data_IF_026593622125
#
_entry.id   IF_026593622125
#
_cell.length_a   1.000
_cell.length_b   1.000
_cell.length_c   1.000
_cell.angle_alpha   90.00
_cell.angle_beta   90.00
_cell.angle_gamma   90.00
#
_symmetry.space_group_name_H-M   'P 1'
#
loop_
_entity.id
_entity.type
_entity.pdbx_description
1 polymer ?
#
# COMPACT_ATOMS: atom_id res chain seq x y z
N UNK A 1 -19.66 8.31 -0.30
CA UNK A 1 -19.72 8.70 0.88
C UNK A 1 -18.94 7.63 1.86
N UNK A 2 -17.13 8.59 2.06
CA UNK A 2 -16.81 7.26 2.67
C UNK A 2 -17.07 8.05 4.37
N UNK A 3 -17.02 6.94 5.33
CA UNK A 3 -17.39 7.31 6.54
C UNK A 3 -16.24 6.98 7.41
N UNK A 4 -16.60 8.13 8.51
CA UNK A 4 -15.22 9.00 9.85
C UNK A 4 -14.50 7.47 10.02
N UNK A 5 -15.13 6.03 10.02
CA UNK A 5 -14.85 4.94 10.82
C UNK A 5 -13.40 4.67 9.36
N UNK A 6 -13.41 4.48 8.29
CA UNK A 6 -12.56 3.84 7.47
C UNK A 6 -10.94 4.84 7.65
N UNK A 7 -11.22 5.72 8.09
CA UNK A 7 -9.77 6.97 8.37
C UNK A 7 -8.64 6.28 9.93
N UNK A 8 -9.69 6.08 10.50
CA UNK A 8 -9.35 5.49 12.00
C UNK A 8 -8.82 4.33 12.33
N UNK A 9 -9.12 3.11 10.90
CA UNK A 9 -8.37 1.88 10.53
C UNK A 9 -7.06 1.81 10.27
N UNK A 10 -6.59 2.94 9.52
CA UNK A 10 -5.05 3.09 8.98
C UNK A 10 -4.07 3.90 10.48
N UNK A 11 -4.83 3.73 11.28
CA UNK A 11 -3.68 4.11 12.63
C UNK A 11 -3.77 2.95 13.87
N UNK A 12 -4.02 2.01 13.68
CA UNK A 12 -4.78 0.68 14.64
C UNK A 12 -4.11 -0.56 14.26
N UNK A 13 -2.87 -0.83 13.21
CA UNK A 13 -2.61 -2.12 13.38
C UNK A 13 -1.10 -2.74 14.25
N UNK A 14 -1.01 -2.41 15.62
CA UNK A 14 -0.14 -2.80 16.67
C UNK A 14 -0.74 -3.66 17.37
N UNK A 15 -0.54 -4.81 17.70
CA UNK A 15 -0.68 -5.83 18.85
C UNK A 15 -1.33 -5.19 20.34
N UNK A 16 -2.30 -6.39 20.32
CA UNK A 16 -2.76 -6.55 21.80
C UNK A 16 -2.56 -7.91 22.04
N UNK A 17 -1.73 -8.13 22.64
CA UNK A 17 -1.35 -9.08 23.23
C UNK A 17 -2.19 -9.61 24.63
N UNK A 18 -3.39 -10.59 24.73
CA UNK A 18 -4.13 -10.71 26.17
C UNK A 18 -2.90 -12.02 26.50
N UNK A 19 -2.81 -11.29 28.35
CA UNK A 19 -2.16 -12.42 29.06
C UNK A 19 -3.63 -13.16 29.46
N UNK A 20 -3.74 -14.34 29.96
CA UNK A 20 -4.93 -14.66 30.13
C UNK A 20 -4.83 -14.91 32.00
N UNK A 21 -5.88 -14.57 32.18
CA UNK A 21 -6.11 -14.82 34.05
C UNK A 21 -6.52 -16.16 34.33
N UNK A 22 -5.94 -16.86 34.74
CA UNK A 22 -5.90 -18.48 35.21
C UNK A 22 -7.00 -18.34 36.17
N UNK A 23 -8.08 -18.66 36.36
CA UNK A 23 -9.02 -19.15 37.79
C UNK A 23 -8.97 -20.55 38.01
N UNK A 24 -8.73 -21.07 38.89
CA UNK A 24 -8.71 -22.17 40.01
C UNK A 24 -10.40 -22.31 39.99
N UNK A 25 -10.51 -23.58 40.24
CA UNK A 25 -12.09 -23.97 41.18
C UNK A 25 -12.19 -25.39 41.12
N UNK A 26 -11.81 -25.95 42.23
CA UNK A 26 -12.18 -27.33 42.65
C UNK A 26 -13.32 -28.09 42.81
N UNK A 27 -13.35 -28.89 41.32
CA UNK A 27 -14.97 -29.69 41.76
C UNK A 27 -15.04 -30.88 40.74
N UNK A 28 -14.57 -31.84 41.79
CA UNK A 28 -15.00 -33.53 41.47
C UNK A 28 -15.49 -34.12 40.00
N UNK A 29 -15.22 -35.42 39.92
CA UNK A 29 -16.19 -36.91 39.64
C UNK A 29 -15.80 -36.66 37.91
N UNK A 30 -15.42 -37.20 37.48
CA UNK A 30 -15.74 -38.52 36.35
C UNK A 30 -14.79 -38.96 35.16
N UNK A 31 -13.55 -40.04 35.68
CA UNK A 31 -13.31 -40.58 34.79
C UNK A 31 -13.88 -41.38 33.26
N UNK A 32 -13.83 -39.90 32.23
CA UNK A 32 -13.79 -40.68 30.48
C UNK A 32 -12.43 -40.35 30.37
N UNK A 33 -12.05 -41.83 29.66
CA UNK A 33 -10.57 -41.74 28.93
C UNK A 33 -10.78 -41.19 27.93
N UNK A 34 -10.39 -40.45 27.61
CA UNK A 34 -10.56 -39.33 26.32
C UNK A 34 -9.26 -39.55 25.49
N UNK A 35 -8.79 -40.58 24.29
CA UNK A 35 -8.12 -40.23 24.18
C UNK A 35 -7.14 -39.31 23.77
N UNK A 36 -5.59 -39.58 24.19
CA UNK A 36 -4.96 -38.07 23.59
C UNK A 36 -5.04 -37.49 22.21
N UNK A 37 -4.87 -36.45 22.15
CA UNK A 37 -4.63 -35.93 20.44
C UNK A 37 -3.31 -36.43 20.01
N UNK A 38 -3.24 -37.37 18.68
CA UNK A 38 -1.82 -37.66 18.57
C UNK A 38 -1.46 -35.99 18.22
N UNK A 39 -0.18 -36.14 18.18
CA UNK A 39 0.60 -34.98 18.15
C UNK A 39 0.68 -34.37 16.55
N UNK A 40 0.30 -32.97 16.23
CA UNK A 40 0.07 -32.87 15.22
C UNK A 40 1.37 -32.42 14.19
N UNK A 41 1.75 -32.94 13.70
CA UNK A 41 2.97 -32.60 12.43
C UNK A 41 3.17 -31.51 12.15
N UNK A 42 4.88 -30.74 12.85
CA UNK A 42 5.05 -29.89 12.90
C UNK A 42 4.82 -29.43 11.29
N UNK A 43 4.27 -28.32 11.24
CA UNK A 43 3.38 -27.04 10.03
C UNK A 43 5.05 -27.26 9.64
N UNK A 44 5.01 -28.10 8.29
CA UNK A 44 5.84 -27.52 7.22
C UNK A 44 5.93 -26.04 6.58
N UNK A 45 6.43 -25.38 6.77
CA UNK A 45 6.40 -24.19 6.45
C UNK A 45 5.59 -24.05 4.81
N UNK A 46 4.85 -22.99 4.60
CA UNK A 46 4.99 -22.84 3.48
C UNK A 46 5.38 -23.01 2.36
N UNK A 47 5.68 -23.53 1.67
CA UNK A 47 6.60 -23.36 0.32
C UNK A 47 6.36 -22.21 -0.17
N UNK A 48 7.83 -21.29 -0.91
CA UNK A 48 7.33 -20.44 -1.23
C UNK A 48 6.62 -20.40 -2.45
N UNK A 49 5.60 -19.50 -2.53
CA UNK A 49 4.75 -19.38 -3.75
C UNK A 49 5.17 -19.39 -4.47
N UNK A 50 5.54 -20.04 -5.31
CA UNK A 50 6.17 -19.91 -6.93
C UNK A 50 4.83 -18.78 -7.92
N UNK A 51 5.42 -18.06 -7.96
CA UNK A 51 4.24 -17.42 -9.46
C UNK A 51 4.85 -18.15 -10.71
N UNK A 52 4.34 -18.91 -10.84
CA UNK A 52 4.26 -19.66 -12.33
C UNK A 52 4.76 -18.72 -13.16
N UNK A 53 6.23 -18.53 -14.04
CA UNK A 53 6.65 -17.86 -15.31
C UNK A 53 5.51 -18.48 -16.29
N UNK A 54 4.60 -17.67 -17.08
CA UNK A 54 4.19 -18.35 -18.43
C UNK A 54 5.04 -18.18 -18.90
N UNK A 55 4.94 -19.66 -20.03
CA UNK A 55 5.84 -19.87 -21.36
C UNK A 55 5.48 -18.33 -22.13
N UNK A 56 4.40 -17.86 -21.79
CA UNK A 56 4.83 -16.40 -22.43
C UNK A 56 4.02 -15.31 -21.72
N UNK A 57 4.22 -14.01 -21.87
CA UNK A 57 4.02 -13.19 -21.46
C UNK A 57 2.65 -12.71 -21.32
N UNK A 58 2.10 -12.82 -20.65
CA UNK A 58 0.33 -12.49 -20.09
C UNK A 58 -0.32 -11.31 -21.24
N UNK A 59 -1.32 -11.40 -21.43
CA UNK A 59 -1.81 -10.74 -23.16
C UNK A 59 -2.99 -9.48 -22.35
N UNK A 60 -3.72 -10.50 -21.39
CA UNK A 60 -5.12 -9.83 -20.74
C UNK A 60 -4.70 -9.83 -19.57
N UNK A 61 -4.39 -8.51 -18.86
CA UNK A 61 -3.85 -8.34 -17.53
C UNK A 61 -5.38 -7.42 -16.80
N UNK A 62 -5.86 -7.82 -15.37
CA UNK A 62 -6.28 -7.20 -14.31
C UNK A 62 -5.53 -6.57 -13.51
N UNK A 63 -5.54 -5.31 -13.20
CA UNK A 63 -4.89 -4.61 -12.07
C UNK A 63 -6.06 -4.35 -10.75
N UNK A 64 -5.19 -4.83 -9.85
CA UNK A 64 -6.46 -5.14 -8.74
C UNK A 64 -6.02 -4.13 -7.56
N UNK A 65 -4.93 -2.74 -7.46
CA UNK A 65 -5.20 -1.61 -6.95
C UNK A 65 -4.93 -0.81 -8.10
N UNK A 66 -4.63 0.77 -7.44
CA UNK A 66 -4.15 1.76 -7.97
C UNK A 66 -3.02 1.86 -8.80
N UNK A 67 -2.16 1.26 -7.88
CA UNK A 67 -0.99 1.65 -8.09
C UNK A 67 -0.04 -0.25 -8.99
N UNK A 68 -0.90 -0.84 -8.80
CA UNK A 68 -0.44 -1.77 -9.85
C UNK A 68 -1.08 -1.26 -11.36
N UNK A 69 -2.01 -0.73 -11.58
CA UNK A 69 -2.76 0.21 -12.49
C UNK A 69 -1.96 1.04 -12.82
N UNK A 70 -0.89 2.01 -12.26
CA UNK A 70 0.09 3.04 -12.33
C UNK A 70 1.37 2.48 -13.10
N UNK A 71 1.72 1.17 -12.47
CA UNK A 71 2.97 0.82 -13.04
C UNK A 71 2.59 0.01 -14.45
N UNK A 72 1.57 -0.29 -14.97
CA UNK A 72 1.55 -1.25 -16.20
C UNK A 72 1.31 0.07 -16.96
N UNK A 73 0.53 0.89 -17.07
CA UNK A 73 0.66 2.26 -17.69
C UNK A 73 1.65 2.85 -17.89
N UNK A 74 3.31 2.87 -16.81
CA UNK A 74 4.55 3.58 -16.91
C UNK A 74 5.10 1.97 -17.94
N UNK A 75 4.69 1.27 -17.87
CA UNK A 75 4.86 -0.37 -18.95
C UNK A 75 4.38 0.01 -20.26
N UNK A 76 3.39 1.39 -20.63
CA UNK A 76 2.66 1.03 -21.77
C UNK A 76 2.17 -0.53 -21.68
N UNK A 77 1.65 -0.74 -20.88
CA UNK A 77 0.64 -1.94 -20.51
C UNK A 77 -0.34 -1.58 -20.42
N UNK A 78 -1.39 -1.77 -21.70
CA UNK A 78 -2.98 -1.42 -20.74
C UNK A 78 -3.74 -2.46 -20.53
N UNK A 79 -3.96 -2.32 -19.16
CA UNK A 79 -5.11 -3.30 -18.65
C UNK A 79 -6.26 -3.71 -19.19
N UNK A 80 -6.66 -4.75 -18.67
CA UNK A 80 -7.69 -5.56 -19.88
C UNK A 80 -9.45 -5.07 -18.97
N UNK A 81 -8.81 -4.84 -17.59
CA UNK A 81 -9.48 -4.26 -16.29
C UNK A 81 -9.16 -3.89 -15.25
N UNK A 82 -9.56 -2.74 -14.49
CA UNK A 82 -8.84 -2.90 -13.45
C UNK A 82 -9.73 -2.28 -12.47
N UNK A 83 -9.21 -2.53 -11.00
CA UNK A 83 -10.45 -2.34 -10.18
C UNK A 83 -9.70 -1.75 -9.02
N UNK A 84 -9.81 -0.61 -8.37
CA UNK A 84 -8.99 -0.17 -7.21
C UNK A 84 -10.27 0.25 -6.06
N UNK A 85 -9.75 0.25 -4.22
CA UNK A 85 -11.18 0.72 -3.60
C UNK A 85 -10.77 2.36 -3.88
N UNK A 86 -9.63 2.80 -4.09
CA UNK A 86 -9.69 4.70 -4.55
C UNK A 86 -10.20 4.87 -6.00
N UNK A 87 -10.46 3.61 -6.88
CA UNK A 87 -11.14 3.66 -8.27
C UNK A 87 -10.02 3.78 -9.22
N UNK A 88 -10.44 3.95 -10.29
CA UNK A 88 -9.64 3.47 -11.64
C UNK A 88 -9.39 5.06 -12.29
N UNK A 89 -10.31 6.11 -11.93
CA UNK A 89 -10.57 6.91 -12.96
C UNK A 89 -9.46 7.79 -13.06
N UNK A 90 -9.81 8.71 -13.79
CA UNK A 90 -8.54 9.78 -14.08
C UNK A 90 -7.33 10.32 -12.79
N UNK A 91 -6.58 10.55 -12.54
CA UNK A 91 -5.35 10.78 -11.63
C UNK A 91 -4.52 12.09 -12.39
N UNK A 92 -3.90 13.00 -11.35
CA UNK A 92 -3.08 14.35 -11.68
C UNK A 92 -2.32 13.43 -12.15
N UNK A 93 -1.32 12.26 -12.05
CA UNK A 93 -0.26 11.69 -12.35
C UNK A 93 -0.74 10.64 -13.68
N UNK A 94 -1.84 9.95 -14.11
CA UNK A 94 -2.24 9.50 -14.79
C UNK A 94 -2.95 10.00 -15.83
N UNK A 95 -2.39 9.97 -17.48
CA UNK A 95 -2.68 10.76 -18.38
C UNK A 95 -3.59 9.55 -19.20
N UNK A 96 -3.64 8.48 -19.07
CA UNK A 96 -4.52 7.10 -19.56
C UNK A 96 -5.70 7.47 -18.78
N UNK A 97 -6.80 6.79 -20.09
CA UNK A 97 -8.26 6.59 -19.50
C UNK A 97 -8.27 5.50 -18.75
N UNK A 98 -9.64 5.44 -18.02
CA UNK A 98 -9.85 4.60 -16.73
C UNK A 98 -10.08 3.18 -17.96
N UNK A 99 -9.51 2.15 -17.72
CA UNK A 99 -10.03 0.94 -18.19
C UNK A 99 -11.17 -0.01 -17.77
N UNK A 100 -11.62 -0.48 -18.27
CA UNK A 100 -13.34 -1.04 -17.91
C UNK A 100 -12.84 -1.64 -16.03
N UNK A 101 -14.01 -1.46 -15.59
CA UNK A 101 -13.94 -1.98 -13.61
C UNK A 101 -14.97 -3.51 -14.21
N UNK A 102 -14.45 -4.18 -12.88
CA UNK A 102 -15.59 -4.79 -12.99
C UNK A 102 -16.83 -4.34 -11.66
N UNK A 103 -17.84 -4.67 -11.86
CA UNK A 103 -18.94 -4.28 -11.21
C UNK A 103 -18.67 -5.13 -9.49
N UNK A 104 -18.47 -4.15 -8.45
CA UNK A 104 -17.85 -4.73 -7.60
C UNK A 104 -18.29 -3.61 -6.51
N UNK A 105 -19.28 -3.72 -5.40
CA UNK A 105 -19.62 -3.00 -4.21
C UNK A 105 -19.78 -3.59 -3.10
N UNK A 106 -18.55 -4.97 -3.23
CA UNK A 106 -18.47 -5.22 -1.61
C UNK A 106 -17.01 -4.75 -0.87
N UNK A 107 -17.32 -5.29 0.31
CA UNK A 107 -15.73 -4.98 0.80
C UNK A 107 -14.59 -5.82 -0.06
N UNK A 108 -13.19 -5.33 0.27
CA UNK A 108 -12.01 -5.98 -0.12
C UNK A 108 -12.04 -5.94 -2.02
N UNK A 109 -11.02 -7.19 -2.61
CA UNK A 109 -11.06 -7.37 -4.04
C UNK A 109 -12.36 -7.62 -4.36
N UNK A 110 -12.51 -7.64 -5.98
CA UNK A 110 -13.79 -8.26 -6.53
C UNK A 110 -13.93 -9.85 -6.37
N UNK A 111 -14.86 -10.50 -6.47
CA UNK A 111 -15.32 -11.68 -6.35
C UNK A 111 -14.62 -12.36 -7.76
N UNK A 112 -14.17 -13.30 -8.06
CA UNK A 112 -13.54 -14.24 -9.30
C UNK A 112 -15.08 -14.17 -9.99
N UNK A 113 -16.23 -14.35 -9.56
CA UNK A 113 -17.39 -14.61 -10.21
C UNK A 113 -17.38 -13.06 -11.67
N UNK A 114 -17.10 -12.02 -10.63
CA UNK A 114 -17.50 -10.28 -11.52
C UNK A 114 -15.76 -10.12 -12.42
N UNK A 115 -14.95 -11.41 -12.01
CA UNK A 115 -13.65 -10.80 -13.38
C UNK A 115 -13.92 -11.88 -14.36
N UNK A 116 -14.81 -12.86 -14.35
CA UNK A 116 -14.82 -13.86 -15.35
C UNK A 116 -15.48 -13.16 -16.45
N UNK A 117 -15.82 -12.32 -17.07
CA UNK A 117 -16.11 -11.45 -17.82
C UNK A 117 -14.98 -11.27 -18.90
N UNK A 118 -13.68 -10.73 -17.83
CA UNK A 118 -12.65 -10.46 -18.90
C UNK A 118 -12.04 -11.43 -19.45
N UNK A 119 -11.69 -12.59 -19.17
CA UNK A 119 -11.05 -14.03 -20.09
C UNK A 119 -9.58 -13.25 -19.76
N UNK A 120 -9.44 -12.84 -18.29
CA UNK A 120 -7.63 -12.93 -17.72
C UNK A 120 -6.92 -13.60 -18.03
N UNK A 121 -5.58 -13.43 -18.71
CA UNK A 121 -4.48 -14.47 -18.43
C UNK A 121 -3.65 -14.32 -17.08
N UNK A 122 -3.55 -13.09 -16.43
CA UNK A 122 -2.89 -13.22 -15.29
C UNK A 122 -3.93 -11.58 -14.30
N UNK A 123 -3.57 -11.39 -13.19
CA UNK A 123 -3.45 -10.69 -12.07
C UNK A 123 -2.81 -10.08 -11.89
N UNK A 124 -2.48 -8.98 -11.39
CA UNK A 124 -1.43 -8.22 -10.73
C UNK A 124 -2.13 -7.45 -9.63
N UNK A 125 -1.83 -8.02 -8.15
CA UNK A 125 -1.78 -8.23 -6.88
C UNK A 125 -0.45 -7.74 -6.12
N UNK A 126 0.46 -6.90 -6.76
CA UNK A 126 1.46 -6.26 -5.45
C UNK A 126 1.18 -5.58 -4.92
N UNK A 127 0.21 -4.57 -5.25
CA UNK A 127 0.04 -4.01 -4.11
C UNK A 127 -1.07 -3.86 -3.08
N UNK A 128 -2.08 -4.86 -3.64
CA UNK A 128 -3.18 -4.85 -3.29
C UNK A 128 -2.88 -5.82 -1.85
N UNK A 129 -3.74 -5.57 -0.71
CA UNK A 129 -4.18 -6.64 0.39
C UNK A 129 -4.67 -7.37 0.00
N UNK A 130 -4.11 -8.96 0.34
CA UNK A 130 -4.67 -9.94 -0.23
C UNK A 130 -4.40 -10.99 1.38
N UNK A 131 -5.50 -11.58 1.21
CA UNK A 131 -5.32 -12.75 2.30
C UNK A 131 -4.93 -14.49 1.47
N UNK A 132 -4.39 -15.20 1.69
CA UNK A 132 -3.61 -16.41 1.60
C UNK A 132 -4.68 -17.06 0.92
N UNK A 133 -6.23 -17.37 1.75
CA UNK A 133 -7.25 -17.50 1.06
C UNK A 133 -7.74 -17.01 -0.03
N UNK A 134 -7.79 -15.58 -0.15
CA UNK A 134 -8.29 -14.96 -1.35
C UNK A 134 -7.24 -15.16 -2.61
N UNK A 135 -5.81 -15.28 -2.02
CA UNK A 135 -4.71 -15.67 -3.42
C UNK A 135 -4.89 -16.72 -4.06
N UNK A 136 -5.03 -17.86 -3.44
CA UNK A 136 -5.16 -19.34 -3.73
C UNK A 136 -6.50 -19.13 -4.69
N UNK A 137 -7.34 -18.29 -4.58
CA UNK A 137 -9.34 -18.10 -5.57
C UNK A 137 -8.40 -17.21 -6.36
N UNK A 138 -7.63 -16.45 -6.84
CA UNK A 138 -7.41 -16.13 -8.08
C UNK A 138 -6.41 -16.47 -8.42
N UNK A 139 -5.32 -17.44 -8.24
CA UNK A 139 -4.16 -18.23 -8.68
C UNK A 139 -5.60 -19.76 -9.07
N UNK A 140 -6.42 -19.86 -8.72
CA UNK A 140 -7.28 -20.99 -9.51
C UNK A 140 -7.58 -20.66 -11.28
N UNK A 141 -7.75 -19.03 -10.83
CA UNK A 141 -8.45 -18.60 -12.04
C UNK A 141 -7.55 -18.40 -13.11
N UNK A 142 -6.18 -17.92 -12.84
CA UNK A 142 -5.21 -17.20 -13.66
C UNK A 142 -3.93 -17.37 -12.98
N UNK A 143 -2.82 -16.82 -13.90
CA UNK A 143 -1.67 -16.59 -13.13
C UNK A 143 -1.51 -15.35 -12.09
N UNK A 144 -1.13 -15.17 -11.21
CA UNK A 144 -1.04 -14.16 -9.90
C UNK A 144 0.52 -13.40 -9.90
N UNK A 145 0.37 -12.42 -9.93
CA UNK A 145 1.91 -11.49 -9.83
C UNK A 145 1.70 -10.81 -8.90
N UNK A 146 2.56 -11.41 -7.53
CA UNK A 146 2.39 -11.09 -6.25
C UNK A 146 3.54 -10.76 -5.96
N UNK A 147 3.84 -9.93 -4.76
CA UNK A 147 5.38 -10.32 -3.81
C UNK A 147 4.96 -10.87 -2.78
N UNK A 148 6.15 -12.07 -3.07
CA UNK A 148 5.82 -12.95 -1.77
C UNK A 148 6.10 -12.88 -0.55
N UNK A 149 7.12 -11.41 -0.51
CA UNK A 149 7.42 -10.62 1.17
C UNK A 149 6.58 -9.44 1.39
N UNK A 150 5.27 -9.25 0.92
CA UNK A 150 4.70 -8.18 1.13
C UNK A 150 5.11 -7.05 0.14
N UNK A 151 4.24 -5.69 0.68
CA UNK A 151 4.33 -4.59 -0.28
C UNK A 151 5.41 -4.19 -0.47
N UNK A 152 5.83 -3.89 -1.69
CA UNK A 152 7.39 -3.45 -2.17
C UNK A 152 7.83 -1.99 -2.27
N UNK A 153 8.74 -1.69 -1.85
CA UNK A 153 8.95 -0.30 -2.58
C UNK A 153 8.37 -0.26 -4.00
N UNK A 154 8.38 1.23 -4.06
CA UNK A 154 8.19 1.36 -5.79
C UNK A 154 8.77 1.05 -7.01
N UNK A 155 10.12 0.80 -6.58
CA UNK A 155 11.50 0.42 -7.95
C UNK A 155 10.82 -1.12 -8.01
N UNK A 156 11.26 -1.95 -6.65
CA UNK A 156 10.38 -3.59 -6.58
C UNK A 156 9.52 -4.09 -7.16
N UNK A 157 8.24 -2.99 -7.04
CA UNK A 157 7.17 -3.28 -7.55
C UNK A 157 7.21 -3.10 -9.32
N UNK A 158 7.85 -1.86 -9.50
CA UNK A 158 7.58 -1.70 -11.13
C UNK A 158 8.85 -2.73 -11.76
N UNK A 159 10.13 -3.12 -11.01
CA UNK A 159 10.91 -4.83 -11.77
C UNK A 159 10.10 -5.96 -11.84
N UNK A 160 9.55 -6.15 -10.58
CA UNK A 160 8.68 -7.27 -10.48
C UNK A 160 7.51 -7.79 -11.45
N UNK A 161 6.91 -6.20 -12.07
CA UNK A 161 5.72 -6.32 -13.28
C UNK A 161 6.20 -6.32 -14.47
N UNK A 162 7.44 -5.60 -14.70
CA UNK A 162 7.68 -5.56 -15.68
C UNK A 162 8.85 -6.65 -16.34
N UNK A 163 9.00 -7.24 -15.16
CA UNK A 163 9.81 -9.02 -15.51
C UNK A 163 8.21 -9.70 -15.88
N UNK A 164 7.23 -9.64 -15.19
CA UNK A 164 6.33 -10.82 -15.08
C UNK A 164 5.51 -10.08 -16.81
N UNK A 165 5.50 -9.05 -17.39
CA UNK A 165 4.81 -8.85 -18.31
C UNK A 165 6.04 -8.41 -19.93
N UNK A 166 7.15 -9.56 -19.72
CA UNK A 166 8.28 -9.08 -21.04
C UNK A 166 8.50 -7.16 -20.95
N UNK A 167 8.33 -6.58 -20.31
CA UNK A 167 8.80 -5.01 -20.55
C UNK A 167 9.74 -4.53 -19.87
N UNK A 168 10.68 -3.57 -20.31
CA UNK A 168 11.59 -2.72 -19.77
C UNK A 168 11.56 -1.84 -19.07
N UNK A 169 11.88 -1.81 -17.74
CA UNK A 169 11.13 -0.98 -16.48
C UNK A 169 12.19 0.11 -16.95
N UNK A 170 13.53 0.43 -17.34
CA UNK A 170 14.21 1.39 -17.44
C UNK A 170 13.61 2.77 -17.53
N UNK A 171 12.95 3.15 -18.57
CA UNK A 171 12.29 4.47 -19.08
C UNK A 171 11.65 4.98 -17.93
N UNK A 172 10.47 4.02 -17.13
CA UNK A 172 9.43 4.26 -16.56
C UNK A 172 10.34 4.68 -14.70
N UNK A 173 11.74 3.70 -14.73
CA UNK A 173 12.33 4.21 -13.10
C UNK A 173 13.37 5.41 -13.64
N UNK A 174 13.88 5.72 -14.40
CA UNK A 174 14.64 7.01 -14.73
C UNK A 174 13.70 8.15 -14.72
N UNK A 175 13.04 8.05 -15.12
CA UNK A 175 11.86 8.77 -15.24
C UNK A 175 11.74 9.75 -13.62
N UNK A 176 11.16 8.42 -12.75
CA UNK A 176 10.76 8.37 -11.82
C UNK A 176 12.09 9.01 -10.61
N UNK A 177 12.79 8.25 -10.60
CA UNK A 177 14.32 8.41 -9.77
C UNK A 177 14.97 9.76 -10.35
N UNK A 178 14.41 10.68 -11.61
CA UNK A 178 15.05 12.15 -11.66
C UNK A 178 14.58 12.93 -11.17
N UNK A 179 12.93 12.73 -10.98
CA UNK A 179 12.27 13.50 -10.28
C UNK A 179 12.17 13.55 -8.85
N UNK A 180 12.25 12.14 -8.27
CA UNK A 180 12.79 12.17 -6.92
C UNK A 180 13.84 12.53 -6.66
N UNK A 181 15.14 12.80 -7.28
CA UNK A 181 16.51 13.30 -7.03
C UNK A 181 16.15 14.76 -7.10
N UNK A 182 15.33 15.40 -8.12
CA UNK A 182 15.67 17.05 -7.96
C UNK A 182 15.08 16.99 -6.88
N UNK A 183 13.81 16.44 -6.11
CA UNK A 183 12.34 16.87 -4.74
C UNK A 183 13.89 17.04 -4.00
N UNK A 184 14.38 15.65 -3.69
CA UNK A 184 15.13 15.26 -2.78
C UNK A 184 16.50 16.64 -2.79
N UNK A 185 17.15 17.10 -3.74
CA UNK A 185 17.90 18.13 -3.79
C UNK A 185 17.19 19.63 -3.25
N UNK A 186 16.05 19.71 -3.31
CA UNK A 186 15.28 20.64 -3.56
C UNK A 186 14.86 20.93 -1.80
N UNK A 187 14.58 19.72 -0.94
CA UNK A 187 13.76 19.31 -0.05
C UNK A 187 15.83 20.20 1.03
N UNK A 188 16.72 19.42 0.69
CA UNK A 188 18.16 19.74 1.08
C UNK A 188 18.64 21.26 1.13
N UNK A 189 18.20 21.61 -0.47
CA UNK A 189 18.71 23.20 -0.03
C UNK A 189 18.24 23.74 0.49
N UNK A 190 16.76 23.85 0.89
CA UNK A 190 15.84 24.53 1.87
C UNK A 190 16.56 24.04 3.24
N UNK A 191 17.47 23.16 3.54
CA UNK A 191 17.95 22.89 5.23
C UNK A 191 16.91 21.96 5.74
N UNK A 192 15.97 21.23 5.24
CA UNK A 192 15.34 20.08 5.44
C UNK A 192 16.09 18.72 5.34
N UNK A 193 16.22 18.48 7.03
CA UNK A 193 16.42 17.07 7.55
C UNK A 193 15.52 15.86 8.03
N UNK A 194 14.10 15.96 7.70
CA UNK A 194 13.43 15.47 8.48
C UNK A 194 11.81 16.12 8.00
N UNK A 195 10.70 14.95 7.68
CA UNK A 195 9.80 15.63 7.53
C UNK A 195 8.79 15.04 8.64
N UNK A 196 7.69 15.46 8.79
CA UNK A 196 6.21 15.04 9.55
C UNK A 196 4.94 15.20 8.76
N UNK A 197 4.63 14.27 8.38
CA UNK A 197 3.32 14.47 7.55
C UNK A 197 1.86 13.97 8.10
N UNK A 198 1.23 15.40 8.87
CA UNK A 198 0.17 15.13 9.52
C UNK A 198 -1.23 15.11 9.00
N UNK A 199 -2.43 14.42 9.16
CA UNK A 199 -3.47 13.84 8.53
C UNK A 199 -3.82 15.10 9.36
N UNK A 200 -4.61 15.86 8.44
CA UNK A 200 -5.86 16.83 9.08
C UNK A 200 -6.14 17.94 8.06
N UNK A 201 -7.63 18.63 8.36
CA UNK A 201 -8.01 19.56 7.85
C UNK A 201 -8.08 20.88 8.93
N UNK A 202 -6.07 20.98 8.82
CA UNK A 202 -5.97 22.80 9.85
C UNK A 202 -6.20 22.31 11.42
N UNK A 203 -4.86 23.02 11.63
CA UNK A 203 -4.48 22.98 13.12
C UNK A 203 -4.10 23.86 13.64
N UNK A 204 -5.25 24.88 14.54
CA UNK A 204 -4.46 25.51 16.02
C UNK A 204 -3.62 24.78 16.55
N UNK A 205 -2.59 25.53 16.83
CA UNK A 205 -1.55 25.57 17.32
C UNK A 205 -1.37 24.22 18.67
N UNK A 206 -2.51 24.11 19.28
CA UNK A 206 -2.87 23.23 21.18
C UNK A 206 -3.90 21.80 20.02
N UNK A 207 -4.29 21.84 18.85
CA UNK A 207 -5.06 20.72 18.39
C UNK A 207 -3.85 19.62 18.40
N UNK A 208 -4.82 18.41 18.69
CA UNK A 208 -3.70 17.39 18.34
C UNK A 208 -3.87 16.85 17.27
N UNK A 209 -2.70 16.34 17.03
CA UNK A 209 -2.64 16.16 15.32
C UNK A 209 -2.39 14.63 14.97
N UNK A 210 -2.71 13.34 14.58
CA UNK A 210 -1.97 12.30 14.32
C UNK A 210 -0.98 12.67 13.16
N UNK A 211 0.23 11.99 13.21
CA UNK A 211 1.53 11.98 12.07
C UNK A 211 1.42 10.25 11.51
N UNK A 212 2.06 10.73 10.12
CA UNK A 212 1.78 9.09 9.42
C UNK A 212 3.31 8.73 9.87
N UNK A 213 2.29 6.92 10.10
CA UNK A 213 4.08 6.18 10.67
C UNK A 213 5.04 5.67 9.67
N UNK A 214 6.31 6.24 10.07
CA UNK A 214 7.32 5.93 9.23
C UNK A 214 7.32 4.71 8.59
N UNK A 215 6.97 3.73 9.32
CA UNK A 215 6.22 1.86 8.41
C UNK A 215 5.19 2.41 7.36
N UNK A 216 4.64 3.59 7.40
CA UNK A 216 3.54 3.60 6.23
C UNK A 216 4.47 3.35 4.88
N UNK A 217 3.49 3.24 3.69
CA UNK A 217 4.51 3.25 2.26
C UNK A 217 4.88 4.45 2.30
N UNK A 218 4.24 5.48 2.08
CA UNK A 218 4.71 6.99 1.91
C UNK A 218 6.18 7.22 2.92
N UNK A 219 6.01 6.72 4.20
CA UNK A 219 6.92 7.11 5.39
C UNK A 219 8.38 6.22 5.06
N UNK A 220 8.07 4.83 4.57
CA UNK A 220 9.38 4.04 3.78
C UNK A 220 9.83 5.14 2.91
N UNK A 221 9.33 5.05 1.76
CA UNK A 221 9.87 5.75 0.56
C UNK A 221 10.45 7.38 1.38
N UNK A 222 9.84 8.00 2.06
CA UNK A 222 10.56 9.25 2.47
C UNK A 222 11.89 8.97 3.00
N UNK A 223 11.81 8.12 3.71
CA UNK A 223 13.30 7.39 4.37
C UNK A 223 14.49 6.82 3.12
N UNK A 224 14.03 6.04 2.44
CA UNK A 224 15.00 5.65 1.26
C UNK A 224 15.13 6.62 0.76
N UNK A 225 14.41 7.64 0.36
CA UNK A 225 15.48 9.10 -0.15
C UNK A 225 16.59 9.95 0.94
N UNK A 226 16.34 9.43 2.04
CA UNK A 226 17.65 9.91 3.01
C UNK A 226 16.90 10.99 3.61
N UNK A 227 15.54 11.07 4.16
CA UNK A 227 14.96 12.01 5.18
C UNK A 227 14.17 11.10 6.08
N UNK A 228 14.63 12.09 7.91
CA UNK A 228 13.48 11.33 8.53
C UNK A 228 12.05 11.85 8.72
N UNK A 229 11.65 10.85 8.81
CA UNK A 229 9.76 10.89 9.08
C UNK A 229 9.95 10.99 10.89
N UNK A 230 9.46 11.90 11.17
CA UNK A 230 9.30 12.22 12.50
C UNK A 230 7.88 11.99 12.59
N UNK A 231 7.83 10.59 13.22
CA UNK A 231 6.13 9.83 13.52
C UNK A 231 6.01 9.57 15.11
N UNK A 232 5.19 10.51 15.36
CA UNK A 232 4.69 9.64 16.57
C UNK A 232 3.55 9.09 16.86
N UNK A 233 3.24 8.07 17.95
CA UNK A 233 2.35 6.45 17.93
C UNK A 233 0.97 7.45 18.77
N UNK A 234 0.84 8.69 19.88
CA UNK A 234 0.20 9.49 19.91
C UNK A 234 -0.28 11.00 19.36
N UNK A 235 -1.58 11.10 18.89
CA UNK A 235 -1.67 12.68 18.85
C UNK A 235 -0.64 13.55 19.31
N UNK A 236 -0.11 14.49 18.58
CA UNK A 236 0.97 15.72 19.24
C UNK A 236 0.74 16.92 19.18
N UNK A 237 0.39 18.08 20.12
CA UNK A 237 -0.14 19.40 19.45
C UNK A 237 0.74 19.95 18.78
N UNK A 238 -0.14 20.22 17.37
CA UNK A 238 0.52 20.50 16.12
C UNK A 238 1.96 21.68 16.67
N UNK A 239 1.78 22.46 17.83
CA UNK A 239 3.09 23.68 18.09
C UNK A 239 4.22 22.68 18.73
N UNK A 240 4.40 21.41 18.68
CA UNK A 240 5.39 20.46 19.19
C UNK A 240 6.13 19.83 17.83
N UNK A 241 5.43 20.33 16.73
CA UNK A 241 5.89 19.39 15.94
C UNK A 241 7.08 20.71 15.04
N UNK A 242 7.14 21.83 15.28
CA UNK A 242 8.06 22.80 15.09
C UNK A 242 9.66 22.89 15.82
N UNK A 243 10.51 22.31 14.42
CA UNK A 243 11.87 22.25 15.08
C UNK A 243 12.68 22.68 13.58
N UNK A 244 13.99 23.40 13.85
CA UNK A 244 14.60 23.65 12.95
C UNK A 244 15.17 22.15 12.17
N UNK A 245 14.92 22.13 10.83
CA UNK A 245 15.54 21.29 9.51
C UNK A 245 13.78 20.38 9.42
N UNK A 246 13.12 20.53 10.33
CA UNK A 246 11.74 19.82 10.44
C UNK A 246 10.62 20.48 9.44
N UNK A 247 10.65 19.70 8.25
CA UNK A 247 8.71 20.52 7.95
C UNK A 247 8.01 19.66 7.70
N UNK A 248 6.79 20.27 8.22
CA UNK A 248 5.56 20.12 8.78
C UNK A 248 4.73 20.32 7.45
N UNK A 249 4.41 18.59 6.72
CA UNK A 249 3.39 18.65 5.53
C UNK A 249 2.28 18.06 6.07
N UNK A 250 1.20 19.00 5.48
CA UNK A 250 -0.33 18.54 5.92
C UNK A 250 -0.65 17.44 4.40
N UNK A 251 -1.27 16.63 4.81
CA UNK A 251 -2.56 15.78 4.06
C UNK A 251 -3.76 15.93 4.20
N UNK A 252 -4.77 16.99 3.64
CA UNK A 252 -6.21 16.73 3.84
C UNK A 252 -6.68 15.90 3.29
N UNK A 253 -7.06 15.02 4.20
CA UNK A 253 -7.86 13.97 4.09
C UNK A 253 -9.18 14.04 2.91
N UNK A 254 -9.39 15.38 2.54
CA UNK A 254 -10.52 15.20 1.52
C UNK A 254 -9.64 15.81 -0.05
N UNK A 255 -8.45 15.85 -0.04
CA UNK A 255 -7.53 15.79 -1.26
C UNK A 255 -7.38 13.95 -1.19
N UNK A 256 -8.54 13.56 -2.16
CA UNK A 256 -8.89 11.89 -2.49
C UNK A 256 -7.27 11.28 -3.37
N UNK A 257 -6.85 12.09 -3.77
CA UNK A 257 -5.60 11.93 -4.82
C UNK A 257 -4.55 11.81 -3.75
N UNK A 258 -4.03 13.04 -3.22
CA UNK A 258 -2.72 12.34 -2.32
C UNK A 258 -2.93 11.73 -0.88
N UNK A 259 -4.33 10.82 -0.93
CA UNK A 259 -4.66 10.24 0.33
C UNK A 259 -4.15 8.83 -0.53
N UNK A 260 -4.48 8.63 -1.92
CA UNK A 260 -4.89 7.83 -2.87
C UNK A 260 -3.36 7.21 -2.78
N UNK A 261 -2.53 8.66 -3.06
CA UNK A 261 -0.65 8.04 -3.66
C UNK A 261 -0.06 7.69 -2.29
N UNK A 262 -0.38 8.12 -1.27
CA UNK A 262 0.41 8.18 0.17
C UNK A 262 -0.41 6.66 0.21
N UNK A 263 -1.30 6.07 0.39
CA UNK A 263 -1.51 5.28 0.86
C UNK A 263 -0.72 3.62 -0.12
N UNK A 264 -0.51 3.87 -0.98
CA UNK A 264 -0.37 2.87 -2.28
C UNK A 264 0.65 3.93 -3.50
N UNK A 265 1.53 4.33 -2.84
CA UNK A 265 2.84 4.81 -3.31
C UNK A 265 3.14 4.34 -4.71
N UNK A 266 3.32 4.99 -6.21
CA UNK A 266 3.59 3.57 -7.50
C UNK A 266 5.09 4.79 -8.37
N UNK A 267 5.70 4.17 -8.78
CA UNK A 267 6.51 4.79 -9.51
C UNK A 267 5.92 6.01 -10.38
N UNK A 268 4.46 6.15 -10.58
CA UNK A 268 4.34 7.71 -10.87
C UNK A 268 3.51 8.14 -10.01
N UNK A 269 2.54 7.66 -9.10
CA UNK A 269 2.01 8.40 -7.86
C UNK A 269 3.12 9.03 -6.67
N UNK A 270 3.99 8.37 -6.37
CA UNK A 270 4.91 8.64 -5.42
C UNK A 270 6.13 10.21 -5.73
N UNK A 271 6.42 10.82 -7.02
CA UNK A 271 7.00 11.37 -6.86
C UNK A 271 5.74 13.00 -7.16
N UNK A 272 5.36 12.96 -7.52
CA UNK A 272 3.39 13.64 -7.53
C UNK A 272 3.01 13.97 -5.98
N UNK A 273 2.85 12.97 -5.54
CA UNK A 273 2.75 13.36 -4.21
C UNK A 273 3.52 14.26 -3.33
N UNK A 274 4.78 14.12 -3.44
CA UNK A 274 6.06 14.47 -2.82
C UNK A 274 6.27 16.13 -2.89
N UNK A 275 6.32 16.15 -4.40
CA UNK A 275 5.72 17.22 -4.75
C UNK A 275 4.53 17.95 -4.49
N UNK A 276 3.44 17.68 -4.40
CA UNK A 276 2.23 18.14 -3.93
C UNK A 276 2.00 18.68 -2.42
N UNK A 277 2.94 17.75 -1.79
CA UNK A 277 2.97 18.27 -0.40
C UNK A 277 3.64 19.05 0.19
N UNK A 278 4.97 19.29 -0.31
CA UNK A 278 5.79 20.23 -0.07
C UNK A 278 5.92 21.56 -1.25
N UNK A 279 4.46 22.06 -2.14
CA UNK A 279 4.46 22.62 -3.01
C UNK A 279 3.80 23.79 -2.01
N UNK A 280 4.79 25.10 -2.48
CA UNK A 280 4.39 26.36 -1.78
C UNK A 280 4.56 26.73 -0.30
N UNK A 281 5.55 25.95 0.34
CA UNK A 281 5.79 26.04 1.70
C UNK A 281 7.63 26.44 1.86
N UNK A 282 7.76 26.82 2.66
CA UNK A 282 9.07 27.49 2.93
C UNK A 282 9.17 27.12 4.73
N UNK A 283 10.12 26.28 4.56
CA UNK A 283 10.82 25.45 5.77
C UNK A 283 10.79 26.39 6.84
N UNK A 284 10.33 26.28 8.29
CA UNK A 284 10.25 26.91 9.26
C UNK A 284 11.43 27.75 10.06
#
# INVERSE_FOLDING_TARGET
>A
MTSRRDLLRLAVGGGLTLAGLTACGPGGGSTTTTPAPTASDPLTPPSPIRTPTPDAPPRRLIALSSADLDVLHALDREPTAAWAVDGTGPRPWRDHPAPPSPEWDGPGLPSLRSLLPFGVDAFVLVAADVTGPELRGYEQLATVIVDPQGRPGWRDHLDLVAGAVDRDPTPAAETAKKALEEWSEGQRRLGVDALVVVIGTGARPDTPVATLAATSPLGAEIRALGFDVDSRPDPVPYRDLRRPGLQVVRVDPRDDDLVAAARQPSVASLPWALERLTRGRRPA
#
